data_IF_717780066264
#
_entry.id   IF_717780066264
#
_cell.length_a   1.000
_cell.length_b   1.000
_cell.length_c   1.000
_cell.angle_alpha   90.00
_cell.angle_beta   90.00
_cell.angle_gamma   90.00
#
_symmetry.space_group_name_H-M   'P 1'
#
loop_
_entity.id
_entity.type
_entity.pdbx_description
1 polymer ?
#
# COMPACT_ATOMS: atom_id res chain seq x y z
N UNK A 1 20.15 -21.25 40.38
CA UNK A 1 20.59 -20.72 38.96
C UNK A 1 18.85 -21.29 38.30
N UNK A 2 18.46 -20.52 37.77
CA UNK A 2 17.01 -20.30 36.89
C UNK A 2 16.76 -19.69 35.93
N UNK A 3 16.69 -20.29 34.58
CA UNK A 3 16.07 -19.31 33.72
C UNK A 3 14.37 -18.69 33.75
N UNK A 4 14.16 -17.71 33.49
CA UNK A 4 12.82 -17.37 33.54
C UNK A 4 12.96 -15.74 32.16
N UNK A 5 13.33 -15.92 30.90
CA UNK A 5 12.51 -15.38 30.26
C UNK A 5 11.14 -15.12 30.09
N UNK A 6 10.56 -14.01 30.52
CA UNK A 6 9.54 -13.29 30.15
C UNK A 6 9.36 -12.72 29.31
N UNK A 7 8.31 -12.90 28.57
CA UNK A 7 8.44 -11.96 27.10
C UNK A 7 6.92 -11.13 27.58
N UNK A 8 7.36 -9.46 27.50
CA UNK A 8 6.69 -8.80 27.33
C UNK A 8 6.91 -7.48 26.68
N UNK A 9 6.99 -7.28 25.39
CA UNK A 9 6.42 -5.84 25.21
C UNK A 9 4.89 -6.33 24.23
N UNK A 10 4.16 -6.05 24.43
CA UNK A 10 2.57 -6.07 23.71
C UNK A 10 1.84 -4.91 24.88
N UNK A 11 2.11 -4.06 25.47
CA UNK A 11 1.79 -2.81 25.98
C UNK A 11 2.21 -1.76 25.32
N UNK A 12 1.11 -0.24 25.55
CA UNK A 12 1.57 0.82 25.27
C UNK A 12 2.06 1.06 23.22
N UNK A 13 0.98 1.05 22.75
CA UNK A 13 0.32 2.08 21.85
C UNK A 13 -1.22 1.97 21.25
N UNK A 14 -2.42 1.80 21.86
CA UNK A 14 -3.73 2.33 21.57
C UNK A 14 -4.02 2.93 22.28
N UNK A 15 -4.03 4.37 22.31
CA UNK A 15 -5.12 5.12 22.73
C UNK A 15 -5.92 5.39 21.45
N UNK A 16 -7.15 4.94 21.40
CA UNK A 16 -8.04 4.79 20.69
C UNK A 16 -8.79 6.10 20.62
N UNK A 17 -8.73 7.03 21.28
CA UNK A 17 -9.54 8.04 21.74
C UNK A 17 -9.39 9.26 21.08
N UNK A 18 -8.51 9.57 19.65
CA UNK A 18 -8.21 10.36 19.15
C UNK A 18 -8.85 10.28 17.73
N UNK A 19 -8.92 9.03 17.07
CA UNK A 19 -9.33 8.24 16.20
C UNK A 19 -10.78 8.26 15.66
N UNK A 20 -11.83 8.53 16.36
CA UNK A 20 -13.33 8.64 16.26
C UNK A 20 -13.75 10.01 16.07
N UNK A 21 -14.20 10.66 14.50
CA UNK A 21 -14.45 12.02 14.37
C UNK A 21 -15.61 12.36 14.53
N UNK A 22 -16.34 11.38 15.35
CA UNK A 22 -17.86 11.78 15.65
C UNK A 22 -18.00 10.49 16.97
N UNK A 23 -18.63 11.05 17.94
CA UNK A 23 -19.17 9.80 19.36
C UNK A 23 -20.44 9.95 19.14
N UNK A 24 -21.49 10.32 18.60
CA UNK A 24 -23.12 10.61 18.42
C UNK A 24 -23.47 9.56 17.31
N UNK A 25 -22.35 9.19 16.40
CA UNK A 25 -22.48 8.13 15.47
C UNK A 25 -22.23 7.14 16.09
N UNK A 26 -23.37 6.14 15.64
CA UNK A 26 -23.04 4.75 16.35
C UNK A 26 -21.77 3.86 15.47
N UNK A 27 -22.26 4.38 13.55
CA UNK A 27 -21.64 3.63 12.80
C UNK A 27 -19.63 4.23 12.68
N UNK A 28 -19.56 5.29 13.58
CA UNK A 28 -18.69 5.40 13.89
C UNK A 28 -17.09 4.26 14.69
N UNK A 29 -18.09 3.62 15.49
CA UNK A 29 -17.57 2.67 16.50
C UNK A 29 -16.97 1.65 15.52
N UNK A 30 -17.06 1.16 14.43
CA UNK A 30 -16.45 0.52 13.66
C UNK A 30 -15.61 0.89 12.75
N UNK A 31 -14.98 0.70 12.90
CA UNK A 31 -13.17 1.62 12.53
C UNK A 31 -13.02 0.55 11.20
N UNK A 32 -13.24 -0.42 10.74
CA UNK A 32 -13.28 -1.81 9.90
C UNK A 32 -14.25 -1.51 8.93
N UNK A 33 -14.97 -0.23 9.08
CA UNK A 33 -16.17 -0.20 7.76
C UNK A 33 -15.74 1.15 6.92
N UNK A 34 -15.33 0.50 5.26
CA UNK A 34 -15.75 0.87 4.40
C UNK A 34 -16.88 2.11 3.82
N UNK A 35 -16.81 2.94 3.59
CA UNK A 35 -17.64 3.86 3.21
C UNK A 35 -18.89 3.63 4.15
N UNK A 36 -18.88 3.62 5.46
CA UNK A 36 -20.14 3.34 7.08
C UNK A 36 -21.16 2.19 6.21
N UNK A 37 -20.50 1.21 5.32
CA UNK A 37 -21.20 -0.01 4.90
C UNK A 37 -21.98 0.44 3.76
N UNK A 38 -21.93 1.92 3.24
CA UNK A 38 -22.90 2.42 1.82
C UNK A 38 -22.52 3.11 1.08
N UNK A 39 -21.36 2.68 0.28
CA UNK A 39 -20.64 2.64 -1.21
C UNK A 39 -21.97 3.50 -2.27
N UNK A 40 -22.95 3.10 -2.07
CA UNK A 40 -24.17 3.62 -2.91
C UNK A 40 -24.69 4.86 -2.91
N UNK A 41 -24.43 5.68 -1.80
CA UNK A 41 -25.57 7.15 -1.04
C UNK A 41 -24.00 7.60 -0.65
N UNK A 42 -23.52 7.71 -0.14
CA UNK A 42 -21.84 8.48 0.75
C UNK A 42 -21.41 8.95 -0.43
N UNK A 43 -21.52 10.75 -0.98
CA UNK A 43 -20.68 11.08 -2.10
C UNK A 43 -19.93 11.73 -1.44
N UNK A 44 -18.67 11.35 -2.23
CA UNK A 44 -17.82 12.43 -1.86
C UNK A 44 -17.36 13.47 -3.03
N UNK A 45 -17.64 14.70 -2.30
CA UNK A 45 -17.94 15.77 -3.11
C UNK A 45 -17.22 16.46 -4.47
N UNK A 46 -15.93 15.06 -3.81
CA UNK A 46 -14.38 16.62 -4.27
C UNK A 46 -13.51 15.97 -5.28
N UNK A 47 -13.72 14.99 -5.27
CA UNK A 47 -12.50 13.87 -6.06
C UNK A 47 -11.31 14.15 -6.35
N UNK A 48 -10.55 13.85 -4.87
CA UNK A 48 -8.73 14.30 -4.80
C UNK A 48 -8.42 12.45 -5.10
N UNK A 49 -7.44 12.90 -5.75
CA UNK A 49 -6.37 12.06 -6.29
C UNK A 49 -5.33 10.95 -5.06
N UNK A 50 -5.54 11.33 -3.97
CA UNK A 50 -5.28 11.05 -2.76
C UNK A 50 -5.80 10.10 -2.16
N UNK A 51 -6.86 9.77 -1.16
CA UNK A 51 -7.78 8.88 -0.81
C UNK A 51 -7.74 7.58 -2.12
N UNK A 52 -8.21 7.62 -3.55
CA UNK A 52 -7.77 6.76 -4.56
C UNK A 52 -6.77 6.21 -4.69
N UNK A 53 -5.36 6.42 -4.35
CA UNK A 53 -4.06 6.05 -4.41
C UNK A 53 -3.38 5.70 -3.16
N UNK A 54 -3.30 6.75 -2.66
CA UNK A 54 -2.65 6.20 -1.28
C UNK A 54 -3.55 5.49 -0.08
N UNK A 55 -4.88 5.25 -0.04
CA UNK A 55 -5.53 4.21 0.20
C UNK A 55 -5.82 3.23 -0.07
N UNK A 56 -6.95 3.24 -1.31
CA UNK A 56 -7.43 2.18 -2.22
C UNK A 56 -6.25 1.64 -3.02
N UNK A 57 -5.94 1.93 -3.37
CA UNK A 57 -4.79 1.54 -4.31
C UNK A 57 -3.66 0.53 -4.06
N UNK A 58 -2.71 1.24 -2.63
CA UNK A 58 -2.18 0.84 -1.38
C UNK A 58 -2.39 -0.36 -1.04
N UNK A 59 -4.00 -0.21 -0.20
CA UNK A 59 -4.18 -1.53 0.40
C UNK A 59 -4.15 -2.19 -0.73
N UNK A 60 -4.50 -3.19 -1.90
CA UNK A 60 -4.93 -4.07 -2.71
C UNK A 60 -3.70 -4.61 -3.59
N UNK A 61 -2.57 -3.48 -3.53
CA UNK A 61 -1.39 -3.91 -3.40
C UNK A 61 -0.61 -4.60 -2.66
N UNK A 62 -1.24 -3.87 -1.51
CA UNK A 62 -0.57 -4.31 -0.33
C UNK A 62 -0.83 -6.33 -0.36
N UNK A 63 -2.11 -6.12 -0.11
CA UNK A 63 -3.03 -7.70 -0.35
C UNK A 63 -1.97 -8.40 -1.59
N UNK A 64 -1.78 -7.96 -2.62
CA UNK A 64 -0.62 -8.60 -3.62
C UNK A 64 0.21 -9.10 -3.40
N UNK A 65 1.26 -8.48 -2.59
CA UNK A 65 2.01 -8.47 -2.37
C UNK A 65 2.36 -9.63 -1.19
N UNK A 66 1.40 -10.14 -0.61
CA UNK A 66 1.50 -11.29 0.39
C UNK A 66 0.72 -10.57 1.89
N UNK A 67 0.80 -9.36 1.94
CA UNK A 67 0.37 -8.92 3.61
C UNK A 67 -0.96 -9.51 3.80
N UNK A 68 -1.08 -9.07 5.17
CA UNK A 68 -2.64 -9.81 5.73
C UNK A 68 -3.88 -8.51 4.92
N UNK A 69 -4.84 -8.81 5.09
CA UNK A 69 -5.93 -7.63 4.37
C UNK A 69 -5.55 -6.71 5.80
N UNK A 70 -5.77 -7.03 7.26
CA UNK A 70 -5.43 -5.65 8.28
C UNK A 70 -3.95 -5.44 7.90
N UNK A 71 -3.06 -5.56 7.91
CA UNK A 71 -1.51 -5.14 7.75
C UNK A 71 -1.80 -3.89 6.55
N UNK A 72 -2.58 -4.72 5.19
CA UNK A 72 -2.65 -3.94 3.73
C UNK A 72 -3.75 -2.66 4.20
N UNK A 73 -4.54 -2.88 5.11
CA UNK A 73 -5.45 -1.39 5.52
C UNK A 73 -4.79 -0.66 6.25
N UNK A 74 -4.39 -1.50 7.34
CA UNK A 74 -3.07 -0.19 7.74
C UNK A 74 -1.96 0.46 7.19
N UNK A 75 -1.60 0.06 6.02
CA UNK A 75 -0.80 0.59 5.69
C UNK A 75 -0.94 1.91 4.26
N UNK A 76 -2.18 1.03 4.11
CA UNK A 76 -3.33 2.19 3.14
C UNK A 76 -4.03 3.89 3.79
N UNK A 77 -4.02 3.32 5.33
CA UNK A 77 -4.47 4.26 6.38
C UNK A 77 -3.14 5.55 6.24
N UNK A 78 -2.24 4.94 6.86
CA UNK A 78 -0.84 5.44 7.16
C UNK A 78 -0.14 6.14 5.90
N UNK A 79 -0.80 5.50 4.71
CA UNK A 79 -0.39 6.59 3.60
C UNK A 79 -1.05 7.58 2.91
N UNK A 80 -2.18 7.39 3.35
CA UNK A 80 -3.23 8.32 3.46
C UNK A 80 -3.10 9.88 3.98
N UNK A 81 -3.03 9.23 5.77
CA UNK A 81 -2.78 10.04 6.94
C UNK A 81 -1.69 11.04 6.56
N UNK A 82 -0.96 11.12 5.64
CA UNK A 82 0.37 12.19 5.97
C UNK A 82 -0.13 13.38 5.16
N UNK A 83 -1.34 13.08 4.32
CA UNK A 83 -2.14 14.45 3.41
C UNK A 83 -3.27 14.93 4.69
N UNK A 84 -3.33 14.23 5.86
CA UNK A 84 -4.22 14.82 6.63
C UNK A 84 -3.42 15.63 8.24
N UNK A 85 -2.76 14.65 8.05
CA UNK A 85 -0.77 14.88 9.27
C UNK A 85 0.07 16.09 8.87
N UNK A 86 0.33 16.15 7.54
CA UNK A 86 1.03 17.14 6.88
C UNK A 86 0.81 17.37 5.64
N UNK A 87 -0.39 18.53 6.10
CA UNK A 87 -0.87 18.59 4.72
C UNK A 87 0.19 20.04 3.78
N UNK A 88 -0.16 19.32 2.06
CA UNK A 88 0.45 20.58 1.59
C UNK A 88 0.20 21.71 1.38
N UNK A 89 0.77 22.52 0.74
CA UNK A 89 0.66 23.95 1.33
C UNK A 89 1.98 25.39 0.56
N UNK A 90 0.99 26.19 0.14
CA UNK A 90 2.04 27.38 -0.28
C UNK A 90 3.37 27.87 0.68
N UNK A 91 4.59 27.51 0.26
CA UNK A 91 5.56 28.00 1.30
C UNK A 91 5.72 26.86 2.87
N UNK A 92 4.98 25.61 2.58
CA UNK A 92 4.97 25.00 3.51
C UNK A 92 6.01 23.78 3.62
N UNK A 93 6.72 23.95 4.75
CA UNK A 93 7.94 22.62 4.85
C UNK A 93 7.82 20.72 4.69
N UNK A 94 6.34 21.52 4.63
CA UNK A 94 5.67 20.03 4.85
C UNK A 94 5.82 19.12 3.13
N UNK A 95 5.84 20.35 1.93
CA UNK A 95 5.88 20.11 0.71
C UNK A 95 7.35 19.61 0.12
N UNK A 96 8.35 19.76 0.95
CA UNK A 96 9.91 19.42 0.63
C UNK A 96 9.96 18.20 1.75
N UNK A 97 9.25 17.92 2.47
CA UNK A 97 9.28 16.57 3.62
C UNK A 97 8.05 15.34 3.09
N UNK A 98 7.66 15.75 2.50
CA UNK A 98 6.57 14.31 2.37
C UNK A 98 5.97 14.42 0.99
N UNK A 99 5.18 15.53 0.05
CA UNK A 99 4.60 15.54 -1.01
C UNK A 99 5.58 15.97 -2.36
N UNK A 100 6.38 16.72 -2.41
CA UNK A 100 7.60 16.97 -3.76
C UNK A 100 8.88 16.90 -3.24
N UNK A 101 9.13 15.40 -2.54
CA UNK A 101 10.26 14.71 -2.22
C UNK A 101 11.12 15.07 -2.75
N UNK A 102 13.05 15.57 -2.71
CA UNK A 102 13.76 14.77 -3.57
C UNK A 102 13.74 13.42 -3.18
N UNK A 103 14.60 12.74 -3.99
CA UNK A 103 15.30 11.22 -3.92
C UNK A 103 15.75 11.18 -2.69
N UNK A 104 17.10 11.89 -2.41
CA UNK A 104 17.75 11.84 -1.15
C UNK A 104 16.69 12.01 0.52
N UNK A 105 15.49 12.84 0.32
CA UNK A 105 14.43 12.46 1.12
C UNK A 105 13.56 11.28 1.38
N UNK A 106 13.13 10.70 0.09
CA UNK A 106 12.71 9.24 0.08
C UNK A 106 13.77 8.19 0.56
N UNK A 107 15.03 8.57 0.36
CA UNK A 107 15.89 7.81 0.98
C UNK A 107 16.31 8.07 2.24
N UNK A 108 15.94 8.97 3.17
CA UNK A 108 15.87 9.04 4.50
C UNK A 108 14.33 8.04 5.15
N UNK A 109 13.43 8.48 4.78
CA UNK A 109 12.24 8.27 5.20
C UNK A 109 12.46 6.51 4.42
N UNK A 110 12.62 6.05 3.79
CA UNK A 110 13.15 4.50 3.68
C UNK A 110 14.30 4.19 4.84
N UNK A 111 15.25 4.59 4.88
CA UNK A 111 15.90 4.34 5.78
C UNK A 111 15.38 4.71 7.59
N UNK A 112 14.51 5.19 7.94
CA UNK A 112 13.63 5.36 8.87
C UNK A 112 12.88 4.13 9.12
N UNK A 113 11.99 3.43 7.88
CA UNK A 113 11.10 2.26 7.72
C UNK A 113 12.21 1.06 7.85
N UNK A 114 13.38 1.60 7.85
CA UNK A 114 14.30 0.29 8.16
C UNK A 114 14.70 -0.15 9.23
N UNK A 115 14.96 1.13 9.75
CA UNK A 115 15.13 1.21 11.41
C UNK A 115 13.92 0.97 12.51
N UNK A 116 12.83 1.11 12.29
CA UNK A 116 11.90 0.90 12.84
C UNK A 116 11.30 -0.73 12.71
N UNK A 117 11.12 -0.52 11.50
CA UNK A 117 10.24 -1.87 10.68
C UNK A 117 8.62 -1.47 11.03
N UNK A 118 8.03 -0.04 11.56
CA UNK A 118 6.97 -0.08 11.55
C UNK A 118 5.69 0.06 10.10
N UNK A 119 4.64 -0.02 10.48
CA UNK A 119 3.75 0.27 9.04
C UNK A 119 3.42 1.53 8.99
N UNK A 120 3.54 2.38 10.04
CA UNK A 120 3.15 3.70 9.84
C UNK A 120 4.43 4.61 9.02
N UNK A 121 5.46 4.24 8.66
CA UNK A 121 6.82 4.63 8.57
C UNK A 121 7.10 4.38 6.74
N UNK A 122 6.35 2.42 6.93
CA UNK A 122 6.20 2.46 5.75
C UNK A 122 5.49 3.01 4.84
N UNK A 123 3.96 3.47 4.94
CA UNK A 123 3.06 4.14 4.58
C UNK A 123 3.40 5.59 4.54
N UNK A 124 4.35 6.09 5.10
CA UNK A 124 4.80 7.27 5.21
C UNK A 124 5.90 7.59 3.71
N UNK A 125 6.69 6.25 3.84
CA UNK A 125 7.72 6.56 2.81
C UNK A 125 6.84 5.98 1.69
N UNK A 126 5.78 5.52 1.08
CA UNK A 126 4.95 5.18 0.00
C UNK A 126 4.22 6.31 -0.41
N UNK A 127 4.08 7.10 0.25
CA UNK A 127 3.48 8.43 0.39
C UNK A 127 4.31 9.52 -0.55
N UNK A 128 5.36 9.77 -0.01
CA UNK A 128 6.37 10.40 -0.74
C UNK A 128 6.95 9.70 -2.42
N UNK A 129 6.96 8.54 -1.93
CA UNK A 129 7.34 7.74 -3.16
C UNK A 129 6.35 7.78 -4.23
N UNK A 130 4.70 7.88 -4.13
CA UNK A 130 3.84 7.70 -4.79
C UNK A 130 3.48 9.38 -5.84
N UNK A 131 3.52 10.52 -4.45
CA UNK A 131 3.69 11.47 -4.85
C UNK A 131 4.39 12.42 -5.23
N UNK A 132 6.07 11.66 -5.44
CA UNK A 132 7.14 12.04 -6.03
C UNK A 132 6.70 11.86 -8.17
N UNK A 133 6.13 10.63 -8.40
CA UNK A 133 5.36 10.47 -10.13
C UNK A 133 4.42 11.03 -10.40
N UNK A 134 3.48 11.55 -9.47
CA UNK A 134 2.85 12.58 -9.78
C UNK A 134 3.07 13.86 -10.16
N UNK A 135 4.13 14.75 -9.31
CA UNK A 135 4.68 15.91 -9.13
C UNK A 135 6.26 15.99 -9.84
N UNK A 136 6.69 14.63 -10.48
CA UNK A 136 7.62 15.12 -11.28
C UNK A 136 7.68 16.21 -12.47
N UNK A 137 8.38 17.66 -11.97
CA UNK A 137 8.86 18.51 -13.07
C UNK A 137 8.09 19.85 -12.19
N UNK A 138 7.47 19.20 -10.88
CA UNK A 138 7.44 20.79 -10.41
C UNK A 138 8.00 20.82 -9.22
N UNK A 139 8.35 22.12 -8.78
CA UNK A 139 9.20 23.00 -7.66
C UNK A 139 8.12 22.51 -6.21
N UNK A 140 9.16 22.32 -4.72
CA UNK A 140 8.13 22.19 -3.93
C UNK A 140 7.67 23.66 -2.93
N UNK A 141 8.41 24.85 -3.17
CA UNK A 141 8.37 26.06 -2.98
C UNK A 141 6.53 26.57 -2.92
N UNK A 142 6.46 26.39 -4.79
CA UNK A 142 5.57 26.96 -5.13
C UNK A 142 4.55 25.31 -5.81
N UNK A 143 4.69 24.07 -5.71
CA UNK A 143 3.70 22.82 -6.24
C UNK A 143 3.38 23.01 -7.96
N UNK A 144 2.10 22.79 -8.12
CA UNK A 144 1.25 22.66 -9.59
C UNK A 144 0.38 23.83 -9.21
N UNK A 145 1.06 24.48 -8.33
CA UNK A 145 0.03 26.28 -8.49
C UNK A 145 -0.71 26.93 -9.64
N UNK A 146 -0.29 26.81 -10.99
CA UNK A 146 -0.50 27.42 -12.18
C UNK A 146 -1.50 25.89 -13.06
N UNK A 147 -0.99 24.84 -12.45
CA UNK A 147 -1.69 23.69 -13.33
C UNK A 147 -2.99 22.87 -12.76
N UNK A 148 -3.26 23.40 -11.56
CA UNK A 148 -4.64 22.86 -10.91
C UNK A 148 -4.49 21.70 -10.53
N UNK A 149 -5.52 21.06 -10.80
CA UNK A 149 -5.46 19.33 -9.81
C UNK A 149 -5.16 18.37 -11.37
N UNK A 150 -4.41 18.63 -12.60
CA UNK A 150 -4.38 18.34 -13.44
C UNK A 150 -3.43 16.71 -13.40
N UNK A 151 -2.34 17.67 -12.49
CA UNK A 151 -0.97 16.27 -12.65
C UNK A 151 -1.65 15.30 -11.63
N UNK A 152 -2.70 15.67 -10.51
CA UNK A 152 -3.27 14.68 -9.35
C UNK A 152 -4.66 13.84 -10.54
N UNK A 153 -4.48 13.72 -11.83
CA UNK A 153 -5.57 12.75 -12.35
C UNK A 153 -4.71 11.67 -13.13
N UNK A 154 -4.30 10.70 -12.67
CA UNK A 154 -4.32 9.00 -12.96
C UNK A 154 -4.59 9.15 -14.63
N UNK A 155 -5.71 9.38 -14.88
CA UNK A 155 -6.11 8.80 -16.03
C UNK A 155 -5.58 10.10 -17.59
N UNK A 156 -4.74 11.05 -17.37
CA UNK A 156 -4.28 12.08 -17.83
C UNK A 156 -2.67 11.35 -17.93
N UNK A 157 -2.21 10.73 -17.12
CA UNK A 157 -0.84 10.27 -17.03
C UNK A 157 -0.80 8.90 -16.57
N UNK A 158 -1.48 7.69 -17.09
CA UNK A 158 -1.81 6.82 -17.11
C UNK A 158 -0.91 5.39 -17.08
N UNK A 159 0.64 6.10 -17.67
CA UNK A 159 1.74 5.45 -17.84
C UNK A 159 2.34 5.38 -16.49
N UNK A 160 2.34 6.83 -16.05
CA UNK A 160 3.37 7.30 -15.06
C UNK A 160 2.57 6.49 -13.58
N UNK A 161 1.20 6.48 -14.06
CA UNK A 161 0.62 5.91 -12.45
C UNK A 161 0.54 4.28 -12.66
N UNK A 162 0.70 4.05 -13.83
CA UNK A 162 1.02 2.20 -13.82
C UNK A 162 2.60 2.18 -13.21
N UNK A 163 3.28 2.50 -13.72
CA UNK A 163 4.42 2.68 -13.15
C UNK A 163 4.82 2.90 -11.87
N UNK A 164 4.28 3.89 -11.31
CA UNK A 164 4.13 4.26 -9.54
C UNK A 164 3.54 2.98 -9.01
N UNK A 165 2.42 2.46 -9.57
CA UNK A 165 1.78 0.90 -9.09
C UNK A 165 2.98 0.23 -8.76
N UNK A 166 3.54 0.03 -10.24
CA UNK A 166 4.02 -0.84 -10.05
C UNK A 166 5.17 -1.04 -9.01
N UNK A 167 6.07 0.06 -8.63
CA UNK A 167 7.06 0.54 -8.24
C UNK A 167 6.47 0.25 -6.16
N UNK A 168 5.75 1.03 -6.40
CA UNK A 168 5.07 0.56 -5.29
C UNK A 168 4.35 -1.36 -4.59
N UNK A 169 3.93 -1.72 -5.65
CA UNK A 169 3.86 -2.94 -5.43
C UNK A 169 5.02 -3.62 -5.21
N UNK A 170 6.10 -3.20 -5.90
CA UNK A 170 7.78 -3.94 -5.38
C UNK A 170 8.08 -3.81 -4.26
N UNK A 171 7.76 -2.54 -3.96
CA UNK A 171 8.23 -1.73 -2.47
C UNK A 171 8.20 -3.29 -1.65
N UNK A 172 6.70 -3.33 -1.45
CA UNK A 172 5.51 -3.76 -0.89
C UNK A 172 6.11 -5.55 -0.57
N UNK A 173 6.17 -6.04 -2.04
CA UNK A 173 7.16 -7.52 -2.36
C UNK A 173 8.39 -7.56 -1.31
N UNK A 174 9.07 -6.85 -1.87
CA UNK A 174 10.42 -6.63 -1.03
C UNK A 174 10.55 -6.91 0.44
N UNK A 175 9.85 -5.52 1.34
CA UNK A 175 9.33 -5.81 2.48
C UNK A 175 8.43 -6.86 3.19
N UNK A 176 7.38 -7.79 2.55
CA UNK A 176 6.73 -8.70 2.29
C UNK A 176 7.97 -9.57 3.08
N UNK A 177 8.67 -10.12 1.75
CA UNK A 177 9.86 -10.83 1.53
C UNK A 177 11.24 -10.92 3.07
N UNK A 178 11.49 -9.64 3.02
CA UNK A 178 12.73 -8.89 4.10
C UNK A 178 11.91 -9.44 5.70
N UNK A 179 10.85 -9.01 5.84
CA UNK A 179 10.01 -9.13 7.57
C UNK A 179 9.13 -10.46 7.69
N UNK A 180 9.21 -11.28 6.69
CA UNK A 180 8.91 -12.54 6.39
C UNK A 180 7.23 -12.35 6.79
N UNK A 181 6.49 -11.49 6.87
CA UNK A 181 5.55 -11.39 6.35
C UNK A 181 4.56 -12.07 5.50
N UNK A 182 3.50 -12.32 5.95
CA UNK A 182 2.17 -12.80 5.28
C UNK A 182 2.41 -14.15 4.23
N UNK A 183 1.52 -14.29 3.17
CA UNK A 183 1.42 -15.66 2.07
C UNK A 183 2.65 -14.93 1.05
N UNK A 184 3.42 -15.99 0.09
CA UNK A 184 3.65 -15.38 -0.91
C UNK A 184 3.06 -14.40 -1.78
N UNK A 185 3.90 -14.00 -2.62
CA UNK A 185 3.58 -12.44 -2.95
C UNK A 185 2.37 -12.92 -4.38
N UNK A 186 1.19 -12.28 -5.55
CA UNK A 186 0.79 -12.69 -6.48
C UNK A 186 2.35 -12.08 -8.10
N UNK A 187 2.17 -12.78 -8.65
CA UNK A 187 2.46 -12.31 -9.69
C UNK A 187 1.87 -11.05 -10.34
N UNK A 188 2.75 -10.02 -10.87
CA UNK A 188 2.17 -8.54 -11.01
C UNK A 188 1.16 -8.62 -12.18
N UNK A 189 1.45 -9.56 -13.61
CA UNK A 189 0.90 -9.70 -14.34
C UNK A 189 -0.59 -10.00 -14.52
N UNK A 190 -0.59 -10.74 -13.63
CA UNK A 190 -1.94 -11.23 -12.82
C UNK A 190 -3.14 -10.74 -12.67
N UNK A 191 -2.46 -9.41 -12.25
CA UNK A 191 -3.29 -8.03 -11.60
C UNK A 191 -2.89 -6.63 -12.71
N UNK A 192 -1.87 -6.38 -13.43
CA UNK A 192 -1.43 -5.68 -14.04
C UNK A 192 -2.31 -4.71 -14.99
N UNK A 193 -3.19 -5.75 -15.90
CA UNK A 193 -4.08 -5.06 -16.60
C UNK A 193 -5.27 -4.88 -15.58
N UNK A 194 -5.45 -5.03 -14.63
CA UNK A 194 -6.66 -4.43 -13.66
C UNK A 194 -6.05 -3.02 -13.02
N UNK A 195 -5.06 -2.88 -12.65
CA UNK A 195 -4.40 -1.88 -12.09
C UNK A 195 -4.44 -0.74 -13.01
N UNK A 196 -3.84 -1.19 -14.54
CA UNK A 196 -3.91 -0.09 -15.72
C UNK A 196 -5.53 0.42 -16.19
N UNK A 197 -6.58 -0.48 -15.54
CA UNK A 197 -7.97 -0.39 -15.75
C UNK A 197 -8.19 1.17 -14.94
N UNK A 198 -7.58 0.46 -13.38
CA UNK A 198 -7.59 1.51 -11.81
C UNK A 198 -7.42 2.74 -12.50
N UNK A 199 -6.02 2.99 -12.85
CA UNK A 199 -5.54 4.39 -12.99
C UNK A 199 -6.00 4.83 -14.17
N UNK A 200 -6.65 4.49 -15.61
CA UNK A 200 -7.44 4.98 -16.05
C UNK A 200 -9.22 5.25 -15.99
N UNK A 201 -9.38 4.51 -14.28
CA UNK A 201 -11.18 4.87 -14.60
C UNK A 201 -10.99 5.89 -14.23
N UNK A 202 -12.41 6.74 -14.83
CA UNK A 202 -12.91 8.49 -14.18
C UNK A 202 -13.65 8.61 -13.48
N UNK A 203 -14.61 7.32 -12.87
CA UNK A 203 -15.62 7.12 -11.91
C UNK A 203 -15.29 6.28 -11.24
N UNK A 204 -15.40 6.88 -9.69
CA UNK A 204 -15.54 5.87 -8.34
C UNK A 204 -16.22 4.97 -8.50
N UNK A 205 -17.29 4.69 -9.07
CA UNK A 205 -17.74 3.02 -9.24
C UNK A 205 -17.35 2.18 -10.42
N UNK A 206 -16.49 2.79 -11.58
CA UNK A 206 -15.62 1.71 -12.11
C UNK A 206 -14.05 1.42 -11.20
N UNK A 207 -13.98 2.85 -10.76
CA UNK A 207 -12.22 2.10 -9.88
C UNK A 207 -12.89 1.09 -8.70
N UNK A 208 -13.82 1.38 -7.87
CA UNK A 208 -14.28 -0.26 -6.81
C UNK A 208 -14.70 -1.25 -7.26
N UNK A 209 -15.04 -1.16 -8.40
CA UNK A 209 -15.38 -2.55 -9.23
C UNK A 209 -13.92 -2.84 -9.55
N UNK A 210 -13.29 -2.95 -9.95
CA UNK A 210 -11.82 -2.85 -10.55
C UNK A 210 -11.15 -3.62 -9.25
N UNK A 211 -11.27 -2.61 -7.98
CA UNK A 211 -10.29 -2.78 -6.94
C UNK A 211 -11.12 -4.55 -6.61
N UNK A 212 -12.40 -4.52 -6.80
CA UNK A 212 -13.00 -5.46 -6.10
C UNK A 212 -12.91 -7.02 -7.42
N UNK A 213 -12.13 -6.94 -8.36
CA UNK A 213 -12.29 -7.91 -9.49
C UNK A 213 -10.75 -8.22 -9.15
N UNK A 214 -9.19 -7.08 -8.23
CA UNK A 214 -8.17 -7.41 -8.16
C UNK A 214 -8.27 -8.10 -7.15
N UNK A 215 -9.07 -7.71 -6.01
CA UNK A 215 -9.22 -8.63 -4.20
C UNK A 215 -9.90 -10.15 -4.97
N UNK A 216 -10.29 -10.26 -5.73
CA UNK A 216 -11.03 -11.49 -6.49
C UNK A 216 -9.74 -12.43 -6.69
N UNK A 217 -8.68 -11.74 -7.96
CA UNK A 217 -8.26 -12.56 -8.18
C UNK A 217 -6.96 -13.08 -7.31
N UNK A 218 -6.72 -12.24 -5.76
CA UNK A 218 -5.60 -12.16 -5.09
C UNK A 218 -6.05 -13.49 -4.12
N UNK A 219 -7.94 -13.68 -3.80
CA UNK A 219 -8.29 -15.09 -2.82
C UNK A 219 -8.02 -16.08 -4.22
N UNK A 220 -8.38 -16.13 -5.26
CA UNK A 220 -8.15 -17.18 -6.09
C UNK A 220 -6.91 -17.80 -6.14
N UNK A 221 -5.98 -16.84 -6.49
CA UNK A 221 -4.15 -17.35 -6.37
C UNK A 221 -4.00 -17.57 -5.09
N UNK A 222 -4.46 -17.26 -4.12
CA UNK A 222 -4.44 -17.70 -2.52
C UNK A 222 -4.67 -19.21 -1.97
N UNK A 223 -6.25 -19.46 -2.76
CA UNK A 223 -6.83 -20.80 -2.72
C UNK A 223 -6.44 -21.57 -3.63
N UNK A 224 -5.55 -21.74 -4.72
CA UNK A 224 -4.73 -22.19 -5.64
C UNK A 224 -4.13 -22.84 -4.87
N UNK A 225 -2.84 -21.72 -4.52
CA UNK A 225 -1.94 -22.47 -3.68
C UNK A 225 -2.28 -23.25 -2.22
N UNK A 226 -3.30 -23.37 -1.55
CA UNK A 226 -3.64 -23.86 -0.54
C UNK A 226 -4.11 -25.28 -0.81
N UNK A 227 -4.28 -25.53 -2.48
CA UNK A 227 -4.94 -26.67 -2.96
C UNK A 227 -3.88 -27.32 -3.67
N UNK A 228 -2.62 -26.53 -3.45
CA UNK A 228 -1.37 -27.58 -4.52
C UNK A 228 -0.59 -27.86 -3.68
N UNK A 229 -0.21 -28.41 -2.60
CA UNK A 229 0.75 -28.51 -1.70
C UNK A 229 2.19 -28.87 -2.26
N UNK A 230 3.22 -27.72 -1.67
CA UNK A 230 4.64 -27.83 -2.61
C UNK A 230 4.82 -29.33 -2.39
N UNK A 231 5.29 -29.47 -4.18
CA UNK A 231 5.81 -30.83 -4.42
C UNK A 231 6.98 -31.24 -3.43
N UNK A 232 7.11 -32.25 -3.07
CA UNK A 232 8.27 -32.31 -2.21
C UNK A 232 9.10 -33.21 -3.39
N UNK A 233 10.21 -31.97 -3.25
CA UNK A 233 11.23 -32.35 -3.74
C UNK A 233 12.08 -33.66 -3.57
N UNK A 234 11.89 -34.44 -4.92
CA UNK A 234 12.75 -35.90 -4.09
C UNK A 234 13.90 -35.84 -3.60
N UNK A 235 14.23 -36.76 -2.40
CA UNK A 235 15.38 -36.35 -1.84
C UNK A 235 16.51 -36.54 -2.63
N UNK A 236 17.73 -35.86 -2.67
CA UNK A 236 18.74 -36.71 -3.23
C UNK A 236 18.95 -37.85 -2.99
N UNK A 237 18.51 -38.67 -2.85
CA UNK A 237 18.84 -40.15 -2.37
C UNK A 237 19.03 -41.22 -3.49
N UNK A 238 18.90 -40.71 -4.91
CA UNK A 238 18.75 -41.23 -5.84
C UNK A 238 19.73 -40.84 -7.65
N UNK A 239 20.82 -40.36 -6.98
CA UNK A 239 21.84 -39.67 -7.84
C UNK A 239 22.76 -40.28 -7.71
N UNK A 240 22.85 -41.41 -6.96
CA UNK A 240 24.14 -42.44 -6.35
C UNK A 240 24.42 -43.53 -6.69
N UNK A 241 23.99 -43.73 -8.58
CA UNK A 241 23.74 -45.37 -8.74
C UNK A 241 24.29 -45.22 -10.61
N UNK A 242 24.71 -43.94 -10.80
CA UNK A 242 24.46 -43.92 -12.11
C UNK A 242 26.16 -43.53 -12.87
N UNK A 243 27.22 -43.44 -12.13
CA UNK A 243 28.37 -42.97 -12.30
C UNK A 243 29.33 -43.83 -12.40
N UNK A 244 28.92 -45.87 -12.57
CA UNK A 244 29.70 -46.47 -12.63
C UNK A 244 29.65 -47.05 -14.21
N UNK A 245 29.38 -46.37 -15.20
CA UNK A 245 29.20 -47.32 -16.81
C UNK A 245 29.25 -45.79 -17.62
N UNK A 246 30.41 -45.04 -17.48
CA UNK A 246 30.75 -44.26 -18.42
C UNK A 246 32.27 -44.19 -18.38
#
# INVERSE_FOLDING_TARGET
MINRFHFSFVKYFLKSEDLIPDITNPQNWNAYTYVKGNPVNFNDPSGHYGEDVHLDLTEVLAEAAGFSETDARVIGVMDQGVDEKFPAGLWSDNNALYHFTTEERRDELWNQFEESGSLEDLGTYLHAEQDSFSHAGYNAGIGHLFDGKSPDNTAKASDRALIMAWKTFSVLSQTAKVKRIGVEKIAWEKIEKNVLRYVQAKSKKDKVKILSEIKRIIKQEEQKRKKTPPQKIPHKSKIMEMEQYV
#
